data_IF_095482293904
#
_entry.id   IF_095482293904
#
_cell.length_a   1.000
_cell.length_b   1.000
_cell.length_c   1.000
_cell.angle_alpha   90.00
_cell.angle_beta   90.00
_cell.angle_gamma   90.00
#
_symmetry.space_group_name_H-M   'P 1'
#
loop_
_entity.id
_entity.type
_entity.pdbx_description
1 polymer ?
#
# COMPACT_ATOMS: atom_id res chain seq x y z
N UNK A 1 -25.58 -10.93 -3.02
CA UNK A 1 -24.81 -11.57 -2.26
C UNK A 1 -24.99 -10.16 -1.12
N UNK A 2 -24.26 -10.38 0.17
CA UNK A 2 -24.34 -9.53 1.38
C UNK A 2 -23.07 -9.06 0.82
N UNK A 3 -22.67 -7.69 0.97
CA UNK A 3 -21.20 -7.14 0.91
C UNK A 3 -20.55 -6.54 2.16
N UNK A 4 -19.90 -6.87 2.64
CA UNK A 4 -18.78 -6.11 4.10
C UNK A 4 -17.54 -5.82 3.31
N UNK A 5 -17.36 -4.45 3.79
CA UNK A 5 -16.30 -3.63 3.69
C UNK A 5 -15.15 -4.38 4.55
N UNK A 6 -14.03 -4.94 4.38
CA UNK A 6 -12.88 -4.97 4.82
C UNK A 6 -11.72 -4.28 5.56
N UNK A 7 -11.47 -3.38 4.66
CA UNK A 7 -10.59 -2.40 5.62
C UNK A 7 -10.31 -1.06 4.21
N UNK A 8 -9.63 -0.18 4.89
CA UNK A 8 -9.40 0.95 4.12
C UNK A 8 -8.01 0.83 3.56
N UNK A 9 -8.39 0.82 1.77
CA UNK A 9 -7.30 0.92 0.93
C UNK A 9 -6.51 2.28 0.93
N UNK A 10 -5.21 2.09 1.49
CA UNK A 10 -4.63 3.50 1.57
C UNK A 10 -3.21 3.17 0.90
N UNK A 11 -3.04 3.92 0.08
CA UNK A 11 -1.81 3.60 -0.48
C UNK A 11 -0.64 4.70 -0.33
N UNK A 12 0.60 4.26 0.11
CA UNK A 12 1.39 5.09 0.10
C UNK A 12 3.32 4.81 -0.45
N UNK A 13 3.99 5.72 -0.56
CA UNK A 13 5.25 4.93 -0.85
C UNK A 13 6.36 4.73 0.04
N UNK A 14 6.94 3.54 0.29
CA UNK A 14 7.63 2.64 0.90
C UNK A 14 8.96 2.44 0.03
N UNK A 15 9.92 2.50 0.97
CA UNK A 15 11.35 2.09 0.54
C UNK A 15 12.33 1.64 1.59
N UNK A 16 13.29 0.94 1.77
CA UNK A 16 14.56 0.21 2.76
C UNK A 16 15.24 1.99 3.25
N UNK A 17 15.60 1.95 4.74
CA UNK A 17 15.96 3.13 5.17
C UNK A 17 17.43 3.46 4.16
N UNK A 18 17.84 2.64 3.53
CA UNK A 18 19.25 1.96 2.76
C UNK A 18 18.99 3.10 1.50
N UNK A 19 18.27 3.48 1.46
CA UNK A 19 18.15 4.88 0.00
C UNK A 19 18.03 6.26 0.51
N UNK A 20 17.80 6.22 1.82
CA UNK A 20 17.96 7.67 2.53
C UNK A 20 19.22 8.15 2.52
N UNK A 21 20.68 7.31 2.63
CA UNK A 21 22.36 7.53 2.64
C UNK A 21 22.48 8.65 2.79
N UNK A 22 21.99 8.95 0.95
CA UNK A 22 22.14 10.09 0.39
C UNK A 22 21.67 11.06 0.58
N UNK A 23 21.02 11.09 1.23
CA UNK A 23 20.12 12.18 1.87
C UNK A 23 18.91 12.18 1.79
N UNK A 24 17.80 12.92 2.02
CA UNK A 24 16.02 13.31 1.96
C UNK A 24 16.06 12.82 0.49
N UNK A 25 14.61 12.20 0.34
CA UNK A 25 14.09 12.00 -0.77
C UNK A 25 13.27 13.33 -0.82
N UNK A 26 12.84 13.53 -1.65
CA UNK A 26 12.35 15.23 -1.86
C UNK A 26 11.69 15.55 -3.48
N UNK A 27 10.46 15.48 -3.19
CA UNK A 27 10.00 15.73 -4.69
C UNK A 27 9.96 17.09 -5.14
N UNK A 28 9.77 17.79 -6.57
CA UNK A 28 10.17 17.00 -7.64
C UNK A 28 11.45 16.69 -7.75
N UNK A 29 12.76 17.18 -6.59
CA UNK A 29 14.28 17.39 -7.58
C UNK A 29 15.17 16.26 -7.23
N UNK A 30 15.10 15.21 -6.46
CA UNK A 30 16.03 13.78 -6.54
C UNK A 30 14.90 12.39 -6.77
N UNK A 31 13.61 12.39 -6.52
CA UNK A 31 13.11 11.41 -6.84
C UNK A 31 12.97 10.67 -8.08
N UNK A 32 13.01 11.07 -9.60
CA UNK A 32 13.28 10.41 -10.56
C UNK A 32 14.98 9.86 -10.66
N UNK A 33 15.29 9.80 -9.58
CA UNK A 33 16.75 9.18 -8.91
C UNK A 33 16.68 7.73 -9.28
N UNK A 34 15.15 7.28 -8.29
CA UNK A 34 15.10 6.18 -7.98
C UNK A 34 14.34 5.43 -8.80
N UNK A 35 14.55 3.98 -8.70
CA UNK A 35 13.47 3.06 -9.73
C UNK A 35 11.82 2.81 -8.82
N UNK A 36 10.90 3.55 -9.57
CA UNK A 36 9.68 3.14 -8.94
C UNK A 36 9.38 1.41 -9.15
N UNK A 37 8.61 0.85 -7.86
CA UNK A 37 8.50 -0.38 -8.18
C UNK A 37 6.37 -0.59 -8.05
N UNK A 38 5.84 -1.26 -8.91
CA UNK A 38 4.74 -1.65 -8.83
C UNK A 38 4.22 -3.03 -9.12
N UNK A 39 3.61 -3.28 -9.28
CA UNK A 39 3.06 -5.00 -9.25
C UNK A 39 1.97 -4.47 -10.68
N UNK A 40 2.18 -5.20 -11.80
CA UNK A 40 1.21 -5.51 -12.71
C UNK A 40 -0.25 -5.53 -12.65
N UNK A 41 -0.89 -6.03 -11.42
CA UNK A 41 -2.42 -5.99 -10.73
C UNK A 41 -3.11 -4.70 -10.21
N UNK A 42 -1.83 -3.57 -9.79
CA UNK A 42 -2.13 -2.57 -9.42
C UNK A 42 -1.56 -1.22 -10.55
N UNK A 43 -1.48 -1.13 -11.77
CA UNK A 43 -0.74 -0.39 -13.05
C UNK A 43 -1.21 1.14 -12.52
N UNK A 44 -2.15 1.50 -11.57
CA UNK A 44 -2.53 2.80 -11.84
C UNK A 44 -2.33 3.90 -10.39
N UNK A 45 -1.73 3.11 -9.68
CA UNK A 45 -1.37 3.36 -8.30
C UNK A 45 -0.35 4.64 -7.60
N UNK A 46 0.86 4.77 -8.83
CA UNK A 46 1.83 5.39 -8.89
C UNK A 46 0.95 7.22 -9.54
N UNK A 47 0.21 6.98 -10.98
CA UNK A 47 -0.49 8.23 -11.32
C UNK A 47 -1.67 8.67 -10.51
N UNK A 48 -2.33 8.24 -9.72
CA UNK A 48 -3.40 8.12 -8.71
C UNK A 48 -2.75 9.06 -7.33
N UNK A 49 -1.41 8.32 -6.93
CA UNK A 49 -0.49 9.05 -5.51
C UNK A 49 -0.12 10.37 -6.28
N UNK A 50 0.66 10.57 -7.25
CA UNK A 50 0.95 11.81 -7.78
C UNK A 50 -0.01 12.43 -8.20
N UNK A 51 -1.13 12.72 -8.45
CA UNK A 51 -2.29 12.98 -8.82
C UNK A 51 -3.06 14.12 -7.46
N UNK A 52 -2.73 12.76 -6.33
CA UNK A 52 -3.18 13.33 -5.18
C UNK A 52 -2.46 14.35 -4.33
N UNK A 53 -1.13 14.58 -4.68
CA UNK A 53 -0.14 15.50 -4.39
C UNK A 53 -0.31 16.60 -5.14
N UNK A 54 -0.77 16.69 -6.28
CA UNK A 54 -1.40 18.08 -6.98
C UNK A 54 0.37 17.83 -8.43
N UNK A 55 0.48 17.18 -8.59
CA UNK A 55 1.39 16.65 -9.43
C UNK A 55 0.94 15.87 -10.67
N UNK A 56 1.19 16.41 -11.87
CA UNK A 56 1.61 15.86 -12.86
C UNK A 56 2.59 15.21 -13.61
N UNK A 57 2.86 14.09 -13.57
CA UNK A 57 4.34 13.39 -14.06
C UNK A 57 3.57 12.54 -15.37
N UNK A 58 4.55 12.56 -15.87
CA UNK A 58 4.73 10.78 -17.46
C UNK A 58 5.37 9.90 -16.93
N UNK A 59 4.85 9.16 -16.07
CA UNK A 59 5.57 7.43 -15.30
C UNK A 59 7.02 6.74 -16.42
N UNK A 60 6.52 7.35 -17.55
CA UNK A 60 7.55 7.05 -18.59
C UNK A 60 8.90 7.56 -18.54
N UNK A 61 8.78 8.91 -17.98
CA UNK A 61 10.11 9.63 -17.33
C UNK A 61 10.28 9.09 -15.98
N UNK A 62 10.16 7.82 -15.70
CA UNK A 62 10.84 6.87 -14.43
C UNK A 62 10.81 5.67 -15.02
N UNK A 63 12.63 5.43 -14.24
CA UNK A 63 12.84 4.28 -14.53
C UNK A 63 12.00 3.32 -13.52
N UNK A 64 11.27 2.06 -14.03
CA UNK A 64 10.21 1.51 -13.06
C UNK A 64 10.81 -0.44 -13.58
N UNK A 65 10.42 -0.98 -12.22
CA UNK A 65 9.94 -2.08 -12.65
C UNK A 65 8.67 -2.63 -11.88
N UNK A 66 8.38 -3.31 -12.64
CA UNK A 66 6.78 -4.35 -12.65
C UNK A 66 7.00 -5.72 -11.98
N UNK A 67 6.28 -6.05 -10.79
CA UNK A 67 6.11 -7.39 -10.13
C UNK A 67 5.20 -7.90 -10.92
N UNK A 68 5.13 -9.49 -10.97
CA UNK A 68 3.90 -10.49 -10.81
C UNK A 68 2.76 -9.78 -9.81
N UNK A 69 3.09 -9.28 -8.11
CA UNK A 69 2.66 -9.35 -6.71
C UNK A 69 3.06 -8.19 -6.04
N UNK A 70 2.47 -7.88 -5.80
CA UNK A 70 2.46 -6.41 -4.43
C UNK A 70 3.80 -6.91 -3.54
N UNK A 71 3.29 -8.43 -3.02
CA UNK A 71 4.43 -8.99 -2.00
C UNK A 71 5.54 -9.14 -2.97
N UNK A 72 6.05 -9.45 -3.84
CA UNK A 72 7.36 -9.40 -4.71
C UNK A 72 7.72 -8.07 -4.44
N UNK A 73 7.36 -6.87 -5.32
CA UNK A 73 7.35 -5.56 -5.15
C UNK A 73 8.02 -4.95 -3.88
N UNK A 74 7.42 -5.50 -2.50
CA UNK A 74 7.71 -5.05 -1.73
C UNK A 74 9.33 -5.59 -0.71
N UNK A 75 8.98 -7.07 -1.21
CA UNK A 75 10.57 -7.33 -0.77
C UNK A 75 11.54 -6.66 -1.24
N UNK A 76 11.03 -6.53 -3.01
CA UNK A 76 12.23 -5.81 -3.93
C UNK A 76 12.56 -4.25 -2.96
N UNK A 77 11.25 -3.55 -2.61
CA UNK A 77 11.77 -2.60 -1.74
C UNK A 77 12.32 -2.55 -0.54
N UNK A 78 12.43 -3.42 -0.14
CA UNK A 78 13.19 -4.10 1.11
C UNK A 78 14.52 -4.43 1.50
N UNK A 79 14.70 -4.93 0.06
CA UNK A 79 16.11 -5.15 -0.48
C UNK A 79 17.09 -4.07 -0.70
N UNK A 80 16.38 -3.00 -1.39
CA UNK A 80 16.71 -1.32 -1.44
C UNK A 80 16.95 -0.68 -3.10
N UNK A 81 15.86 -1.80 -3.70
CA UNK A 81 15.67 -1.70 -4.92
C UNK A 81 15.37 -0.28 -5.52
N UNK A 82 14.50 0.09 -5.29
CA UNK A 82 13.68 1.41 -5.06
C UNK A 82 12.45 1.78 -4.33
N UNK A 83 11.32 2.42 -4.92
CA UNK A 83 10.21 3.07 -3.97
C UNK A 83 9.36 2.57 -4.17
N UNK A 84 8.55 1.43 -2.93
CA UNK A 84 7.05 0.77 -3.96
C UNK A 84 6.37 1.66 -3.44
N UNK A 85 5.10 1.32 -4.01
CA UNK A 85 3.63 1.77 -3.91
C UNK A 85 2.85 0.67 -3.23
N UNK A 86 2.57 0.85 -1.83
CA UNK A 86 2.31 -0.07 -0.94
C UNK A 86 0.98 -0.03 -0.75
N UNK A 87 -0.01 -1.06 -0.38
CA UNK A 87 -0.97 -0.68 0.67
C UNK A 87 -0.64 -0.94 1.62
N UNK A 88 -0.96 0.47 2.99
CA UNK A 88 -0.25 0.42 3.80
C UNK A 88 -0.69 -1.08 4.99
N UNK A 89 -1.96 -1.46 5.00
CA UNK A 89 -1.99 -2.92 5.64
C UNK A 89 -1.33 -3.92 5.44
N UNK A 90 -0.91 -3.95 4.32
CA UNK A 90 0.04 -5.06 3.99
C UNK A 90 1.26 -4.99 4.10
N UNK A 91 1.75 -3.61 4.56
CA UNK A 91 3.24 -3.44 5.00
C UNK A 91 3.55 -2.68 6.78
N UNK A 92 2.34 -2.90 7.44
CA UNK A 92 2.01 -1.62 8.20
C UNK A 92 3.24 -3.11 9.71
N UNK A 93 3.60 -3.99 9.55
CA UNK A 93 4.87 -4.57 9.76
C UNK A 93 6.32 -4.25 9.74
N UNK A 94 6.51 -3.92 8.36
CA UNK A 94 7.41 -3.92 8.20
C UNK A 94 7.45 -2.34 8.30
N UNK A 95 6.86 -1.59 8.33
CA UNK A 95 6.74 -0.14 8.92
C UNK A 95 7.13 -0.04 10.55
N UNK A 96 6.62 -0.72 10.79
CA UNK A 96 6.85 -0.76 12.87
C UNK A 96 8.13 -1.76 12.72
N UNK A 97 8.69 -2.10 12.50
CA UNK A 97 9.99 -2.56 12.43
C UNK A 97 11.13 -2.29 12.20
N UNK A 98 10.54 -0.80 11.21
CA UNK A 98 11.55 -0.13 10.54
C UNK A 98 12.85 -0.85 9.25
N UNK A 99 12.53 -2.21 8.72
CA UNK A 99 12.50 -2.75 7.09
C UNK A 99 12.07 -2.00 6.12
N UNK A 100 10.67 -0.90 6.26
CA UNK A 100 10.29 -0.20 5.19
C UNK A 100 10.15 1.07 6.29
N UNK A 101 10.57 2.23 5.40
CA UNK A 101 10.02 3.26 6.03
C UNK A 101 9.29 4.27 5.06
N UNK A 102 8.09 4.92 4.90
CA UNK A 102 7.89 6.12 4.37
C UNK A 102 8.62 7.01 3.73
N UNK A 103 8.87 7.22 2.77
CA UNK A 103 10.23 8.25 2.18
C UNK A 103 9.32 9.94 2.40
N UNK A 104 8.33 9.83 2.11
CA UNK A 104 7.57 11.19 1.81
C UNK A 104 6.36 10.75 2.35
N UNK A 105 5.71 11.64 3.14
CA UNK A 105 4.73 11.86 4.44
C UNK A 105 3.20 11.83 4.17
N UNK A 106 3.02 11.69 2.59
CA UNK A 106 1.69 11.46 2.22
C UNK A 106 1.36 10.29 1.45
N UNK A 107 0.15 10.27 1.70
CA UNK A 107 -0.90 8.98 0.94
C UNK A 107 -2.44 9.28 0.68
N UNK A 108 -2.49 8.11 0.31
CA UNK A 108 -3.78 8.36 -0.92
C UNK A 108 -4.97 7.17 0.13
N UNK A 109 -6.01 7.28 0.30
CA UNK A 109 -6.91 6.43 0.55
C UNK A 109 -8.39 6.42 -0.73
N UNK A 110 -7.65 5.40 -0.99
CA UNK A 110 -8.60 4.88 -2.29
C UNK A 110 -10.82 4.71 -2.30
N UNK A 111 -10.79 4.60 -1.37
CA UNK A 111 -11.83 4.90 -0.92
C UNK A 111 -12.93 3.74 -0.86
N UNK A 112 -13.58 3.49 -1.68
CA UNK A 112 -14.33 2.57 -2.05
C UNK A 112 -13.57 1.07 -3.00
N UNK A 113 -12.57 2.01 -3.42
CA UNK A 113 -11.58 0.29 -4.17
C UNK A 113 -10.63 -0.06 -3.31
N UNK A 114 -11.23 -1.02 -2.22
CA UNK A 114 -10.67 -1.71 -1.18
C UNK A 114 -11.04 -3.60 -1.32
N UNK A 115 -11.09 -3.88 -0.59
CA UNK A 115 -11.58 -5.15 -0.40
C UNK A 115 -12.95 -5.81 0.43
N UNK A 116 -13.96 -6.22 0.05
CA UNK A 116 -14.79 -6.98 0.67
C UNK A 116 -15.07 -8.28 0.54
N UNK A 117 -15.84 -8.96 1.60
CA UNK A 117 -16.20 -9.69 2.09
C UNK A 117 -17.65 -10.22 1.38
N UNK A 118 -17.85 -11.14 0.14
CA UNK A 118 -19.09 -11.45 -0.43
C UNK A 118 -19.41 -12.76 0.38
N UNK A 119 -21.04 -12.51 0.48
CA UNK A 119 -21.55 -13.85 1.09
C UNK A 119 -22.92 -14.23 0.40
N UNK A 120 -23.18 -15.44 -0.21
CA UNK A 120 -24.29 -15.76 -0.62
C UNK A 120 -25.57 -15.48 -0.51
N UNK A 121 -26.42 -14.52 -1.29
CA UNK A 121 -27.82 -14.79 -0.66
C UNK A 121 -28.57 -15.87 -0.70
N UNK A 122 -29.72 -16.50 0.02
CA UNK A 122 -30.59 -17.45 0.18
C UNK A 122 -29.54 -18.89 0.41
N UNK A 123 -28.31 -19.15 0.65
CA UNK A 123 -27.93 -20.41 1.10
C UNK A 123 -27.80 -20.50 2.59
N UNK A 124 -28.01 -21.13 3.28
CA UNK A 124 -27.56 -22.01 4.09
C UNK A 124 -26.08 -21.82 4.39
N UNK A 125 -25.53 -20.60 5.49
CA UNK A 125 -23.89 -20.62 5.35
C UNK A 125 -23.39 -22.09 6.30
N UNK A 126 -22.85 -22.56 5.81
CA UNK A 126 -21.95 -23.68 6.61
C UNK A 126 -21.55 -23.04 8.07
N UNK A 127 -21.53 -23.87 9.15
CA UNK A 127 -20.73 -23.45 10.44
C UNK A 127 -19.47 -22.72 10.47
N UNK A 128 -18.36 -23.64 9.34
CA UNK A 128 -17.24 -23.03 9.05
C UNK A 128 -16.51 -22.57 8.45
N UNK A 129 -18.05 -21.59 7.58
CA UNK A 129 -18.04 -20.45 7.04
C UNK A 129 -18.31 -19.17 7.77
N UNK A 130 -19.58 -19.54 8.52
CA UNK A 130 -19.80 -18.59 10.01
C UNK A 130 -18.79 -18.24 10.51
N UNK A 131 -17.52 -19.28 11.45
CA UNK A 131 -16.72 -19.61 11.79
C UNK A 131 -15.63 -18.10 11.57
N UNK A 132 -15.07 -18.74 10.39
CA UNK A 132 -13.86 -18.19 9.19
C UNK A 132 -14.68 -16.48 9.52
N UNK A 133 -15.91 -16.36 9.61
CA UNK A 133 -16.14 -14.92 8.97
C UNK A 133 -15.86 -13.95 9.91
N UNK A 134 -16.36 -14.69 11.29
CA UNK A 134 -16.27 -14.20 12.33
C UNK A 134 -15.22 -13.85 12.89
N UNK A 135 -14.23 -14.77 12.87
CA UNK A 135 -12.89 -14.67 12.82
C UNK A 135 -11.75 -13.81 12.22
N UNK A 136 -12.22 -13.41 11.19
CA UNK A 136 -11.68 -12.74 9.97
C UNK A 136 -12.10 -11.63 10.35
N UNK A 137 -13.25 -11.05 10.96
CA UNK A 137 -14.21 -9.50 10.71
C UNK A 137 -13.45 -9.49 12.09
N UNK A 138 -13.27 -10.01 13.35
CA UNK A 138 -12.37 -9.47 14.37
C UNK A 138 -10.93 -9.34 14.02
N UNK A 139 -10.15 -10.13 13.56
CA UNK A 139 -8.75 -9.70 13.12
C UNK A 139 -8.89 -8.13 12.45
N UNK A 140 -9.53 -8.03 11.10
CA UNK A 140 -9.45 -6.89 10.62
C UNK A 140 -9.83 -5.43 11.65
N UNK A 141 -11.15 -5.65 12.15
CA UNK A 141 -11.03 -4.62 13.30
C UNK A 141 -9.77 -4.58 14.30
N UNK A 142 -8.91 -5.40 14.47
CA UNK A 142 -7.50 -4.89 14.89
C UNK A 142 -6.59 -3.83 13.60
N UNK A 143 -6.87 -3.84 12.36
CA UNK A 143 -6.27 -3.06 11.77
C UNK A 143 -7.01 -1.70 11.85
N UNK A 144 -5.71 -0.56 11.75
CA UNK A 144 -6.34 0.63 12.16
C UNK A 144 -6.60 1.24 10.93
N UNK A 145 -8.22 1.61 10.73
CA UNK A 145 -8.90 2.51 10.14
C UNK A 145 -8.19 3.68 9.77
N UNK A 146 -7.32 4.36 10.99
CA UNK A 146 -6.61 5.56 11.03
C UNK A 146 -5.49 5.34 9.79
N UNK A 147 -5.14 6.66 9.52
CA UNK A 147 -3.91 6.87 9.10
C UNK A 147 -2.45 6.53 10.17
N UNK A 148 -1.48 6.15 9.27
CA UNK A 148 -0.31 5.41 10.10
C UNK A 148 0.12 6.37 11.13
N UNK A 149 0.58 6.07 11.88
CA UNK A 149 0.81 6.95 13.56
C UNK A 149 2.40 7.51 12.54
N UNK A 150 2.96 7.28 11.56
CA UNK A 150 4.73 7.47 10.77
C UNK A 150 4.00 8.97 9.77
N UNK A 151 2.87 9.35 9.48
CA UNK A 151 2.34 10.32 9.01
C UNK A 151 1.72 11.29 9.87
N UNK A 152 2.01 11.09 11.73
CA UNK A 152 1.51 12.02 12.46
C UNK A 152 2.74 13.13 12.91
N UNK A 153 3.57 12.40 12.88
CA UNK A 153 5.04 12.80 13.14
C UNK A 153 5.85 13.84 12.69
N UNK A 154 5.22 14.13 11.16
CA UNK A 154 5.99 14.46 9.99
C UNK A 154 5.16 16.60 9.69
#
# INVERSE_FOLDING_TARGET
>A
ANVTRLVSNIILPVCSPSLLEGGPIEIPHNFSRYKLLDAIGRPDDWNLWFESIGLTVKLEDFSRLSYESSALSYLAAIEGHGIAMAQYFLVESELTSGKLICPLPKFLNRGSFTYYLLTPLGKNESQQAKDFRTWLLEEIRSCSDTPPPILKSC
#
